data_IF_139220995886
#
_entry.id   IF_139220995886
#
_cell.length_a   1.000
_cell.length_b   1.000
_cell.length_c   1.000
_cell.angle_alpha   90.00
_cell.angle_beta   90.00
_cell.angle_gamma   90.00
#
_symmetry.space_group_name_H-M   'P 1'
#
loop_
_entity.id
_entity.type
_entity.pdbx_description
1 polymer ?
#
# COMPACT_ATOMS: atom_id res chain seq x y z
N UNK A 1 26.99 -4.40 27.51
CA UNK A 1 25.92 -4.74 26.82
C UNK A 1 26.77 -5.86 26.02
N UNK A 2 26.42 -7.25 26.31
CA UNK A 2 26.96 -8.14 25.13
C UNK A 2 26.49 -8.43 24.05
N UNK A 3 27.26 -7.60 22.94
CA UNK A 3 27.26 -7.52 21.55
C UNK A 3 26.11 -8.85 20.77
N UNK A 4 26.42 -9.89 21.20
CA UNK A 4 25.68 -11.03 20.74
C UNK A 4 24.57 -11.29 21.61
N UNK A 5 24.02 -10.95 22.62
CA UNK A 5 23.02 -10.35 22.87
C UNK A 5 21.73 -9.51 22.21
N UNK A 6 22.74 -8.39 21.93
CA UNK A 6 21.94 -7.31 21.38
C UNK A 6 21.15 -7.91 19.84
N UNK A 7 22.36 -8.65 19.03
CA UNK A 7 22.19 -9.12 17.89
C UNK A 7 20.51 -10.30 18.09
N UNK A 8 20.80 -10.90 19.19
CA UNK A 8 19.74 -12.23 19.17
C UNK A 8 18.78 -11.61 19.57
N UNK A 9 18.63 -10.66 20.74
CA UNK A 9 17.09 -9.89 20.68
C UNK A 9 17.00 -9.10 19.23
N UNK A 10 17.55 -8.40 18.78
CA UNK A 10 17.13 -8.07 17.67
C UNK A 10 16.60 -8.99 16.45
N UNK A 11 17.10 -9.78 16.51
CA UNK A 11 16.59 -11.19 15.48
C UNK A 11 15.13 -11.98 16.57
N UNK A 12 15.12 -11.63 17.37
CA UNK A 12 13.84 -12.37 18.31
C UNK A 12 12.72 -11.44 17.75
N UNK A 13 13.20 -9.82 18.17
CA UNK A 13 12.05 -8.83 17.54
C UNK A 13 11.79 -8.59 16.11
N UNK A 14 12.67 -9.22 15.36
CA UNK A 14 12.11 -9.09 13.65
C UNK A 14 11.35 -10.86 13.71
N UNK A 15 11.75 -11.70 14.55
CA UNK A 15 10.67 -12.88 14.07
C UNK A 15 9.12 -12.69 15.05
N UNK A 16 9.55 -11.63 15.96
CA UNK A 16 7.77 -11.16 16.22
C UNK A 16 7.07 -10.19 15.47
N UNK A 17 7.37 -9.88 14.54
CA UNK A 17 7.15 -8.79 13.57
C UNK A 17 6.83 -9.19 12.34
N UNK A 18 8.01 -10.20 11.77
CA UNK A 18 7.56 -11.37 10.78
C UNK A 18 6.50 -11.95 11.31
N UNK A 19 6.16 -12.57 12.40
CA UNK A 19 4.78 -13.50 12.36
C UNK A 19 3.72 -12.89 12.44
N UNK A 20 3.37 -11.30 13.69
CA UNK A 20 2.38 -10.05 13.41
C UNK A 20 2.36 -9.70 11.92
N UNK A 21 3.09 -9.48 10.75
CA UNK A 21 2.59 -9.43 9.39
C UNK A 21 2.27 -10.75 8.89
N UNK A 22 2.62 -11.92 9.17
CA UNK A 22 1.84 -13.33 8.72
C UNK A 22 0.55 -13.50 8.96
N UNK A 23 0.06 -12.74 10.48
CA UNK A 23 -1.65 -13.10 11.10
C UNK A 23 -1.90 -11.72 10.20
N UNK A 24 -1.80 -10.23 10.46
CA UNK A 24 -1.68 -9.47 9.15
C UNK A 24 -2.29 -10.28 7.86
N UNK A 25 -1.63 -10.91 7.12
CA UNK A 25 -1.81 -11.15 5.75
C UNK A 25 -2.79 -12.30 5.70
N UNK A 26 -3.16 -13.55 6.71
CA UNK A 26 -3.72 -14.02 6.93
C UNK A 26 -4.80 -13.44 6.87
N UNK A 27 -5.46 -12.70 8.17
CA UNK A 27 -6.61 -11.35 8.45
C UNK A 27 -7.05 -11.18 7.02
N UNK A 28 -6.18 -10.43 5.81
CA UNK A 28 -6.41 -9.83 4.97
C UNK A 28 -7.00 -10.85 3.87
N UNK A 29 -6.46 -11.72 3.82
CA UNK A 29 -6.58 -12.99 2.76
C UNK A 29 -8.18 -13.84 2.75
N UNK A 30 -8.40 -13.93 4.32
CA UNK A 30 -9.83 -14.65 4.92
C UNK A 30 -10.80 -13.71 5.11
N UNK A 31 -10.59 -12.60 5.73
CA UNK A 31 -11.71 -11.75 6.32
C UNK A 31 -11.87 -10.55 4.88
N UNK A 32 -11.24 -10.47 4.06
CA UNK A 32 -11.08 -9.41 3.00
C UNK A 32 -11.89 -7.81 3.58
N UNK A 33 -10.88 -7.72 4.56
CA UNK A 33 -11.47 -6.37 5.40
C UNK A 33 -10.00 -5.51 6.08
N UNK A 34 -10.20 -4.66 6.46
CA UNK A 34 -9.52 -3.84 7.36
C UNK A 34 -8.86 -4.66 8.94
N UNK A 35 -7.61 -4.85 8.62
CA UNK A 35 -7.09 -5.72 10.17
C UNK A 35 -8.19 -5.48 11.37
N UNK A 36 -8.21 -5.67 12.68
CA UNK A 36 -9.05 -5.12 13.81
C UNK A 36 -7.67 -4.24 14.08
N UNK A 37 -8.63 -3.47 15.31
CA UNK A 37 -7.97 -2.74 16.47
C UNK A 37 -7.14 -3.58 17.32
N UNK A 38 -7.01 -4.61 17.56
CA UNK A 38 -6.17 -5.20 18.38
C UNK A 38 -4.85 -5.37 17.86
N UNK A 39 -5.18 -5.97 16.35
CA UNK A 39 -3.90 -6.25 15.51
C UNK A 39 -3.23 -5.35 14.93
N UNK A 40 -3.83 -3.81 14.84
CA UNK A 40 -3.22 -2.38 14.87
C UNK A 40 -2.62 -1.36 16.06
N UNK A 41 -3.16 -1.52 16.92
CA UNK A 41 -2.36 -1.39 18.34
C UNK A 41 -1.60 -2.45 18.67
N UNK A 42 -0.80 -3.94 18.27
CA UNK A 42 0.11 -4.66 18.53
C UNK A 42 0.88 -4.31 17.60
N UNK A 43 0.99 -3.97 16.11
CA UNK A 43 1.34 -3.19 15.30
C UNK A 43 1.93 -1.84 15.65
N UNK A 44 1.60 -0.86 16.18
CA UNK A 44 2.29 0.10 16.88
C UNK A 44 2.77 -0.20 17.67
N UNK A 45 2.76 -1.22 18.80
CA UNK A 45 3.69 -1.24 20.06
C UNK A 45 5.08 -2.01 19.55
N UNK A 46 5.47 -2.67 18.33
CA UNK A 46 6.40 -3.08 17.68
C UNK A 46 7.60 -2.04 17.07
N UNK A 47 7.07 -0.74 16.50
CA UNK A 47 7.62 0.12 16.10
C UNK A 47 8.80 0.84 17.05
N UNK A 48 8.49 1.40 18.35
CA UNK A 48 9.30 1.88 19.41
C UNK A 48 10.32 0.65 20.01
N UNK A 49 10.02 -0.10 19.83
CA UNK A 49 10.82 -1.56 20.04
C UNK A 49 11.62 -1.77 19.17
N UNK A 50 11.54 -1.13 17.89
CA UNK A 50 12.38 -1.84 16.38
C UNK A 50 13.50 -1.03 16.95
N UNK A 51 12.93 0.78 16.92
CA UNK A 51 13.56 1.86 16.94
C UNK A 51 15.10 1.74 17.85
N UNK A 52 14.33 1.42 19.45
CA UNK A 52 15.44 0.94 20.30
C UNK A 52 16.43 0.12 20.13
N UNK A 53 16.23 -1.43 19.79
CA UNK A 53 16.92 -2.42 18.96
C UNK A 53 17.63 -2.13 17.85
N UNK A 54 17.44 -0.87 17.06
CA UNK A 54 18.19 -0.52 15.84
C UNK A 54 19.02 0.55 16.32
N UNK A 55 19.01 1.33 17.48
CA UNK A 55 20.27 2.17 18.22
C UNK A 55 21.32 1.61 19.28
N UNK A 56 20.65 0.07 19.55
CA UNK A 56 22.02 -0.80 19.90
C UNK A 56 22.75 -1.05 19.53
N UNK A 57 21.92 -1.54 18.41
CA UNK A 57 23.02 -2.37 17.04
C UNK A 57 23.79 -1.37 16.66
N UNK A 58 23.39 -0.07 16.35
CA UNK A 58 24.37 0.70 15.68
C UNK A 58 25.62 1.21 16.54
N UNK A 59 25.04 0.92 17.87
CA UNK A 59 26.33 0.72 18.73
C UNK A 59 27.39 -0.15 19.01
N UNK A 60 27.15 -1.10 18.56
CA UNK A 60 28.26 -2.47 18.73
C UNK A 60 29.75 -2.22 17.50
N UNK A 61 30.14 -2.30 18.10
CA UNK A 61 31.46 -1.85 17.30
C UNK A 61 32.50 -3.43 16.89
N UNK A 62 33.48 -3.33 15.90
CA UNK A 62 33.90 -4.66 15.57
C UNK A 62 34.55 -5.26 16.67
N UNK A 63 35.13 -4.63 17.32
CA UNK A 63 36.38 -4.79 18.58
C UNK A 63 35.39 -5.19 19.62
N UNK A 64 34.15 -5.65 19.60
CA UNK A 64 33.35 -6.12 20.47
C UNK A 64 32.92 -7.81 20.60
N UNK A 65 33.28 -7.87 19.20
CA UNK A 65 32.49 -9.30 18.63
C UNK A 65 33.57 -10.00 18.80
N UNK A 66 33.29 -11.39 19.49
CA UNK A 66 34.20 -12.80 19.18
C UNK A 66 34.46 -13.62 18.23
N UNK A 67 35.63 -13.86 17.82
CA UNK A 67 35.91 -14.56 16.73
C UNK A 67 35.97 -15.85 16.92
N UNK A 68 35.07 -16.46 18.01
CA UNK A 68 34.73 -17.91 18.47
C UNK A 68 33.34 -17.86 18.24
N UNK A 69 32.43 -16.89 18.20
CA UNK A 69 30.91 -16.81 18.65
C UNK A 69 29.96 -17.09 17.31
N UNK A 70 28.56 -17.20 17.16
CA UNK A 70 27.74 -17.32 16.16
C UNK A 70 26.98 -16.19 15.79
N UNK A 71 27.98 -14.41 16.43
CA UNK A 71 27.33 -13.31 16.08
C UNK A 71 27.51 -13.11 14.29
N UNK A 72 28.27 -13.31 13.94
CA UNK A 72 28.56 -13.88 12.11
C UNK A 72 27.12 -13.93 11.54
N UNK A 73 26.92 -15.74 12.08
CA UNK A 73 24.90 -16.09 12.28
C UNK A 73 24.15 -15.06 12.38
N UNK A 74 24.15 -14.77 13.19
CA UNK A 74 23.01 -13.82 13.72
C UNK A 74 22.65 -12.78 13.08
N UNK A 75 23.82 -11.82 12.43
CA UNK A 75 24.06 -11.36 11.59
C UNK A 75 22.93 -11.67 10.34
N UNK A 76 23.54 -12.60 9.92
CA UNK A 76 23.18 -13.07 8.63
C UNK A 76 21.29 -13.57 8.52
N UNK A 77 21.21 -14.34 10.28
CA UNK A 77 19.51 -14.64 9.95
C UNK A 77 18.75 -13.11 10.37
N UNK A 78 19.20 -12.78 10.82
CA UNK A 78 18.22 -10.97 11.11
C UNK A 78 18.46 -10.47 9.76
N UNK A 79 19.07 -10.58 8.68
CA UNK A 79 19.29 -9.91 7.61
C UNK A 79 18.54 -10.83 6.72
N UNK A 80 18.33 -11.66 6.64
CA UNK A 80 17.80 -12.96 6.18
C UNK A 80 15.52 -12.79 6.46
N UNK A 81 15.52 -12.42 7.73
CA UNK A 81 14.56 -12.12 8.14
C UNK A 81 13.91 -10.89 7.84
N UNK A 82 14.40 -10.01 8.15
CA UNK A 82 14.42 -8.52 7.59
C UNK A 82 13.65 -8.51 5.79
N UNK A 83 14.58 -9.48 5.07
CA UNK A 83 14.28 -9.37 3.79
C UNK A 83 12.65 -10.41 3.82
N UNK A 84 12.10 -11.34 4.40
CA UNK A 84 10.78 -11.75 4.65
C UNK A 84 10.49 -10.72 5.49
N UNK A 85 10.28 -9.83 6.12
CA UNK A 85 9.66 -8.35 6.72
C UNK A 85 9.03 -8.13 5.36
N UNK A 86 10.14 -7.50 4.12
CA UNK A 86 9.46 -6.67 3.30
C UNK A 86 8.61 -7.29 2.64
N UNK A 87 8.92 -8.66 1.83
CA UNK A 87 7.94 -9.26 1.13
C UNK A 87 6.40 -9.35 1.97
N UNK A 88 6.51 -9.94 2.93
CA UNK A 88 5.34 -9.87 3.48
C UNK A 88 4.59 -8.98 3.62
N UNK A 89 4.96 -7.52 4.46
CA UNK A 89 4.30 -6.14 4.20
C UNK A 89 4.28 -5.54 2.48
N UNK A 90 5.30 -5.93 2.14
CA UNK A 90 4.11 -5.95 0.49
C UNK A 90 3.17 -6.46 0.13
N UNK A 91 3.07 -7.64 0.38
CA UNK A 91 1.97 -8.52 0.22
C UNK A 91 0.84 -7.63 0.91
N UNK A 92 1.06 -7.25 2.26
CA UNK A 92 -0.27 -6.81 2.66
C UNK A 92 -0.59 -5.59 1.95
N UNK A 93 0.04 -4.47 1.64
CA UNK A 93 0.10 -3.49 0.89
C UNK A 93 -0.82 -3.87 -0.35
N UNK A 94 -0.45 -4.64 -1.01
CA UNK A 94 -0.83 -4.79 -2.49
C UNK A 94 -2.51 -5.72 -1.98
N UNK A 95 -2.40 -6.16 -0.98
CA UNK A 95 -3.81 -6.93 -0.58
C UNK A 95 -5.00 -5.97 0.19
N UNK A 96 -4.26 -4.82 0.59
CA UNK A 96 -4.84 -3.38 1.40
C UNK A 96 -5.22 -2.54 0.48
N UNK A 97 -4.20 -2.37 -0.73
CA UNK A 97 -5.11 -1.82 -1.91
C UNK A 97 -6.05 -2.44 -2.81
N UNK A 98 -6.16 -3.71 -3.11
CA UNK A 98 -7.21 -4.23 -3.76
C UNK A 98 -8.75 -3.99 -2.80
N UNK A 99 -8.29 -4.02 -1.57
CA UNK A 99 -9.57 -3.83 -0.70
C UNK A 99 -10.01 -2.16 -0.67
N UNK A 100 -9.22 -1.74 -0.78
CA UNK A 100 -9.39 0.19 -0.49
C UNK A 100 -9.97 0.54 -2.22
N UNK A 101 -9.10 -0.20 -3.14
CA UNK A 101 -9.94 0.15 -4.84
C UNK A 101 -11.24 -0.24 -4.77
N UNK A 102 -12.77 1.15 -4.63
CA UNK A 102 -13.59 0.86 -4.98
C UNK A 102 -13.99 -0.04 -5.70
N UNK A 103 -14.75 -0.91 -5.68
CA UNK A 103 -15.82 -1.69 -6.93
C UNK A 103 -16.67 -0.35 -7.85
N UNK A 104 -16.80 0.85 -7.04
CA UNK A 104 -17.26 1.99 -8.37
C UNK A 104 -15.82 2.25 -9.63
N UNK A 105 -14.82 1.32 -9.19
CA UNK A 105 -14.14 1.73 -10.83
C UNK A 105 -14.80 0.75 -11.78
N UNK A 106 -15.20 -0.79 -11.00
CA UNK A 106 -15.32 -1.94 -11.90
C UNK A 106 -17.01 -0.91 -12.63
N UNK A 107 -17.76 -0.57 -12.29
CA UNK A 107 -19.25 0.00 -12.57
C UNK A 107 -19.08 0.99 -13.92
N UNK A 108 -17.90 1.82 -13.91
CA UNK A 108 -17.69 2.34 -15.31
C UNK A 108 -17.57 1.25 -16.40
N UNK A 109 -19.04 0.88 -16.28
CA UNK A 109 -19.15 -0.01 -17.85
C UNK A 109 -19.06 1.31 -18.89
N UNK A 110 -18.18 1.30 -19.67
CA UNK A 110 -17.98 2.49 -20.94
C UNK A 110 -18.79 2.42 -21.88
N UNK A 111 -19.92 1.69 -21.95
CA UNK A 111 -20.67 1.10 -23.30
C UNK A 111 -22.36 0.63 -22.73
N UNK A 112 -22.65 1.46 -21.76
CA UNK A 112 -24.09 0.89 -22.15
C UNK A 112 -24.94 1.50 -22.84
N UNK A 113 -24.62 2.50 -23.72
CA UNK A 113 -24.79 3.48 -24.84
C UNK A 113 -24.72 2.37 -26.27
N UNK A 114 -26.12 2.06 -26.50
CA UNK A 114 -26.46 1.36 -27.64
C UNK A 114 -25.51 1.75 -28.86
N UNK A 115 -24.98 1.29 -30.27
CA UNK A 115 -24.16 2.18 -30.97
C UNK A 115 -25.15 2.96 -31.50
N UNK A 116 -26.57 2.65 -32.05
CA UNK A 116 -27.30 3.63 -32.71
C UNK A 116 -27.30 5.34 -31.54
N UNK A 117 -27.45 4.87 -30.97
CA UNK A 117 -27.24 6.44 -29.60
C UNK A 117 -26.29 6.95 -29.60
N UNK A 118 -25.27 6.74 -30.66
CA UNK A 118 -23.81 7.66 -30.64
C UNK A 118 -24.36 8.70 -32.02
N UNK A 119 -24.83 8.02 -32.63
CA UNK A 119 -25.69 9.21 -34.14
C UNK A 119 -26.13 10.29 -33.53
N UNK A 120 -27.05 10.37 -32.63
CA UNK A 120 -28.01 11.55 -31.87
C UNK A 120 -27.26 12.53 -31.42
N UNK A 121 -26.07 12.32 -30.44
CA UNK A 121 -25.13 13.24 -29.89
C UNK A 121 -24.31 14.48 -30.83
N UNK A 122 -23.79 13.52 -32.03
CA UNK A 122 -23.33 13.95 -33.32
C UNK A 122 -24.41 15.01 -34.03
N UNK A 123 -25.33 15.03 -34.26
CA UNK A 123 -26.46 15.56 -34.30
C UNK A 123 -26.92 16.99 -33.72
N UNK A 124 -26.54 17.31 -31.98
CA UNK A 124 -26.64 18.07 -31.20
C UNK A 124 -26.15 19.36 -31.63
N UNK A 125 -24.69 19.50 -32.46
CA UNK A 125 -24.01 20.57 -32.21
C UNK A 125 -25.01 21.73 -32.83
N UNK A 126 -24.86 23.00 -32.99
CA UNK A 126 -25.26 23.72 -33.54
C UNK A 126 -24.16 24.15 -34.70
N UNK A 127 -24.15 23.58 -36.09
CA UNK A 127 -23.40 24.12 -37.11
C UNK A 127 -24.15 25.21 -38.01
N UNK A 128 -24.34 26.82 -37.50
CA UNK A 128 -24.54 27.83 -38.03
C UNK A 128 -23.80 28.90 -37.56
N UNK A 129 -22.66 29.20 -37.86
CA UNK A 129 -22.24 30.48 -38.37
C UNK A 129 -22.33 31.32 -39.69
N UNK A 130 -23.71 31.93 -39.37
CA UNK A 130 -24.24 32.25 -41.06
C UNK A 130 -25.69 32.77 -40.91
N UNK A 131 -25.59 33.89 -40.62
CA UNK A 131 -26.79 34.59 -40.71
C UNK A 131 -26.82 36.50 -40.47
N UNK A 132 -26.13 36.73 -41.10
CA UNK A 132 -25.84 38.58 -41.07
C UNK A 132 -27.98 38.78 -41.80
N UNK A 133 -28.62 39.70 -41.19
CA UNK A 133 -29.71 39.90 -40.97
C UNK A 133 -29.72 41.64 -41.16
N UNK A 134 -30.26 42.31 -42.02
CA UNK A 134 -31.68 43.10 -41.16
C UNK A 134 -32.26 43.12 -42.30
N UNK A 135 -34.29 42.36 -41.93
CA UNK A 135 -34.81 43.75 -42.45
C UNK A 135 -35.58 43.89 -44.02
N UNK A 136 -36.84 43.41 -43.47
CA UNK A 136 -37.56 43.88 -44.83
C UNK A 136 -39.16 43.76 -44.25
N UNK A 137 -40.28 44.44 -44.75
CA UNK A 137 -41.52 44.62 -44.25
C UNK A 137 -42.15 45.04 -42.93
N UNK A 138 -43.21 45.62 -43.02
CA UNK A 138 -45.12 45.99 -43.85
C UNK A 138 -45.49 47.09 -43.66
N UNK A 139 -46.17 47.87 -44.07
CA UNK A 139 -47.06 47.35 -45.37
C UNK A 139 -47.30 48.99 -46.46
N UNK A 140 -48.54 49.13 -46.24
CA UNK A 140 -49.43 50.57 -46.70
C UNK A 140 -49.99 51.61 -45.30
N UNK A 141 -50.18 52.90 -46.52
CA UNK A 141 -51.11 53.51 -46.05
C UNK A 141 -51.36 54.46 -47.32
#
# INVERSE_FOLDING_TARGET
MDPREVIKNHLNLCNEVHSLLLEENTWLKNEKKAPSSELLERKKVMLPQLEVSLENLRKLKPEFFSPFDDSKQLVNDSHAKLLQIFYVDRENEDLLMKLTQSTERQSFNRFTTSPDEIGEIHNRLPSEDESEQPESEEEKS
#
